data_IF_203921595680
#
_entry.id   IF_203921595680
#
_cell.length_a   1.000
_cell.length_b   1.000
_cell.length_c   1.000
_cell.angle_alpha   90.00
_cell.angle_beta   90.00
_cell.angle_gamma   90.00
#
_symmetry.space_group_name_H-M   'P 1'
#
loop_
_entity.id
_entity.type
_entity.pdbx_description
1 polymer ?
#
# COMPACT_ATOMS: atom_id res chain seq x y z
N UNK A 1 14.21 -7.61 -6.57
CA UNK A 1 13.17 -6.57 -6.57
C UNK A 1 12.18 -7.10 -5.66
N UNK A 2 12.11 -6.71 -4.40
CA UNK A 2 10.68 -6.94 -3.46
C UNK A 2 9.66 -7.27 -4.64
N UNK A 3 8.88 -8.85 -4.47
CA UNK A 3 7.96 -9.17 -5.33
C UNK A 3 6.79 -8.06 -4.47
N UNK A 4 6.53 -7.34 -4.94
CA UNK A 4 5.46 -6.09 -4.54
C UNK A 4 4.37 -6.58 -5.80
N UNK A 5 3.00 -6.90 -5.60
CA UNK A 5 1.75 -6.85 -6.30
C UNK A 5 0.86 -6.00 -6.24
N UNK A 6 -0.03 -5.68 -7.27
CA UNK A 6 -0.93 -4.58 -7.01
C UNK A 6 -1.68 -4.94 -5.45
N UNK A 7 -2.41 -4.13 -5.16
CA UNK A 7 -3.06 -4.68 -3.84
C UNK A 7 -2.00 -4.87 -2.81
N UNK A 8 -1.02 -4.97 -2.65
CA UNK A 8 -0.44 -5.26 -1.28
C UNK A 8 0.05 -3.76 -0.66
N UNK A 9 -0.43 -4.19 1.20
CA UNK A 9 -0.30 -2.78 1.93
C UNK A 9 1.06 -2.85 1.91
N UNK A 10 1.36 -1.61 1.82
CA UNK A 10 2.83 -1.10 2.63
C UNK A 10 2.75 0.04 3.07
N UNK A 11 3.77 0.27 3.92
CA UNK A 11 4.06 1.25 5.22
C UNK A 11 5.35 2.05 4.37
N UNK A 12 5.09 3.41 3.98
CA UNK A 12 6.48 4.25 3.73
C UNK A 12 7.31 4.48 5.22
N UNK A 13 8.33 3.64 5.13
CA UNK A 13 9.94 4.16 6.63
C UNK A 13 9.73 5.27 6.74
N UNK A 14 10.02 6.42 5.82
CA UNK A 14 10.44 7.41 5.86
C UNK A 14 9.64 8.38 6.79
N UNK A 15 7.69 8.54 6.63
CA UNK A 15 7.20 9.24 7.22
C UNK A 15 6.30 8.56 7.96
N UNK A 16 6.16 6.79 8.05
CA UNK A 16 5.25 6.10 8.60
C UNK A 16 3.90 5.87 7.94
N UNK A 17 3.48 6.45 6.72
CA UNK A 17 2.32 6.36 5.69
C UNK A 17 2.07 5.34 5.43
N UNK A 18 1.08 4.60 5.39
CA UNK A 18 0.80 3.48 4.72
C UNK A 18 -0.07 3.70 3.61
N UNK A 19 -0.12 2.84 2.68
CA UNK A 19 -0.55 2.61 1.11
C UNK A 19 -0.73 1.36 0.47
N UNK A 20 -1.56 1.20 -0.52
CA UNK A 20 -1.64 -0.05 -1.27
C UNK A 20 -0.66 0.44 -2.45
N UNK A 21 -0.38 -0.29 -2.76
CA UNK A 21 0.50 -0.59 -4.59
C UNK A 21 -0.63 -0.63 -5.43
N UNK A 22 -0.86 0.23 -6.45
CA UNK A 22 -1.80 0.08 -7.11
C UNK A 22 -1.24 0.46 -8.62
N UNK A 23 -0.08 -0.18 -8.97
CA UNK A 23 0.23 -0.60 -10.20
C UNK A 23 1.66 -1.48 -10.25
N UNK A 24 2.05 -1.75 -11.46
CA UNK A 24 3.47 -2.76 -11.11
C UNK A 24 4.56 -1.37 -10.72
N UNK A 25 5.40 -1.87 -10.24
CA UNK A 25 6.65 -0.85 -9.74
C UNK A 25 7.51 -1.29 -10.74
N UNK A 26 8.01 0.03 -11.23
CA UNK A 26 9.21 0.32 -12.16
C UNK A 26 10.58 1.72 -12.10
N UNK A 27 11.40 1.06 -12.30
CA UNK A 27 12.74 2.17 -12.21
C UNK A 27 12.60 2.42 -10.53
N UNK A 28 12.77 1.22 -9.55
CA UNK A 28 12.77 1.59 -8.22
C UNK A 28 11.74 2.04 -7.74
N UNK A 29 10.75 2.46 -8.45
CA UNK A 29 9.51 3.33 -7.62
C UNK A 29 7.94 2.46 -7.60
N UNK A 30 7.70 2.49 -6.51
CA UNK A 30 6.23 2.01 -6.42
C UNK A 30 5.45 3.00 -6.32
N UNK A 31 4.03 2.39 -7.23
CA UNK A 31 3.29 3.38 -7.25
C UNK A 31 1.83 3.15 -6.38
N UNK A 32 2.07 3.99 -5.45
CA UNK A 32 1.02 3.74 -3.54
C UNK A 32 -0.29 4.87 -3.99
N UNK A 33 -1.50 4.32 -3.67
CA UNK A 33 -2.26 4.61 -2.98
C UNK A 33 -2.36 5.22 -1.27
N UNK A 34 -2.71 6.57 -0.99
CA UNK A 34 -2.32 6.82 0.54
C UNK A 34 -3.30 6.10 1.19
N UNK A 35 -3.44 5.67 2.49
CA UNK A 35 -4.73 5.13 3.33
C UNK A 35 -4.81 6.49 3.61
N UNK A 36 -6.25 6.60 3.86
CA UNK A 36 -7.01 8.30 4.26
C UNK A 36 -6.96 8.74 3.21
N UNK A 37 -6.36 8.98 2.55
CA UNK A 37 -6.28 10.35 1.52
C UNK A 37 -6.84 9.78 -0.04
N UNK A 38 -7.10 10.86 -1.09
CA UNK A 38 -7.24 10.79 -2.28
C UNK A 38 -6.24 10.86 -3.17
N UNK A 39 -4.72 10.95 -2.00
CA UNK A 39 -3.44 11.31 -2.82
C UNK A 39 -3.30 9.64 -3.24
N UNK A 40 -2.76 9.89 -4.64
CA UNK A 40 -1.43 8.50 -5.19
C UNK A 40 -0.28 9.34 -4.82
N UNK A 41 1.15 8.28 -4.90
CA UNK A 41 2.49 8.69 -5.13
C UNK A 41 3.50 7.71 -5.37
N UNK A 42 4.48 8.19 -5.58
CA UNK A 42 5.32 7.35 -6.44
C UNK A 42 6.03 7.23 -4.86
N UNK A 43 6.81 5.68 -4.39
CA UNK A 43 7.66 5.63 -4.02
C UNK A 43 8.53 4.90 -3.60
N UNK A 44 9.93 5.38 -3.20
CA UNK A 44 11.06 4.48 -3.51
C UNK A 44 11.13 3.02 -3.13
N UNK A 45 11.41 2.14 -3.59
CA UNK A 45 11.55 0.55 -3.83
C UNK A 45 12.17 0.57 -1.80
N UNK A 46 13.49 1.29 -1.43
CA UNK A 46 14.12 1.42 -0.64
C UNK A 46 13.07 1.84 0.39
N UNK A 47 12.40 2.82 0.29
CA UNK A 47 11.05 3.23 1.60
C UNK A 47 10.03 2.72 1.68
N UNK A 48 9.91 1.74 0.77
CA UNK A 48 8.42 1.21 0.75
C UNK A 48 8.32 -0.36 1.66
N UNK A 49 7.74 -0.69 2.58
CA UNK A 49 7.83 -2.02 3.21
C UNK A 49 6.55 -2.91 3.25
N UNK A 50 6.64 -4.00 2.64
CA UNK A 50 5.68 -4.67 2.74
C UNK A 50 5.01 -4.68 4.11
N UNK A 51 3.48 -4.49 4.87
CA UNK A 51 3.38 -4.57 5.81
C UNK A 51 2.77 -6.41 6.07
N UNK A 52 3.02 -6.79 7.64
CA UNK A 52 3.13 -8.16 7.45
C UNK A 52 1.55 -9.09 7.50
N UNK A 53 1.52 -10.39 7.30
CA UNK A 53 0.51 -10.88 6.34
C UNK A 53 -0.75 -10.69 6.78
N UNK A 54 -0.90 -10.87 7.99
CA UNK A 54 -2.14 -10.28 9.22
C UNK A 54 -2.54 -9.45 8.75
N UNK A 55 -1.91 -8.39 8.20
CA UNK A 55 -2.52 -7.26 8.05
C UNK A 55 -2.93 -6.82 6.49
N UNK A 56 -2.70 -7.67 5.45
CA UNK A 56 -3.06 -7.71 4.42
C UNK A 56 -4.38 -8.21 4.02
N UNK A 57 -4.57 -7.82 2.46
CA UNK A 57 -5.83 -7.79 2.45
C UNK A 57 -6.42 -9.38 2.20
N UNK A 58 -7.80 -9.38 2.48
CA UNK A 58 -8.24 -11.21 2.60
C UNK A 58 -7.83 -11.41 1.30
N UNK A 59 -8.03 -10.99 -0.14
CA UNK A 59 -7.57 -11.34 -1.27
C UNK A 59 -6.36 -11.80 -1.23
N UNK A 60 -5.33 -11.34 -0.54
CA UNK A 60 -3.82 -11.76 -0.19
C UNK A 60 -3.38 -12.19 0.94
N UNK A 61 -3.96 -13.19 1.46
CA UNK A 61 -3.96 -14.34 2.47
C UNK A 61 -4.22 -13.66 3.98
N UNK A 62 -4.56 -11.94 4.04
CA UNK A 62 -4.37 -11.45 5.06
C UNK A 62 -6.15 -11.28 5.93
N UNK A 63 -5.48 -10.49 6.73
CA UNK A 63 -7.08 -10.56 7.71
C UNK A 63 -7.67 -9.01 7.38
N UNK A 64 -6.87 -8.57 6.69
CA UNK A 64 -7.61 -6.57 6.28
C UNK A 64 -8.90 -6.50 5.71
N UNK A 65 -9.79 -5.85 6.12
CA UNK A 65 -11.40 -5.85 5.77
C UNK A 65 -11.11 -4.01 5.55
N UNK A 66 -11.03 -3.62 4.22
CA UNK A 66 -11.26 -2.13 4.20
C UNK A 66 -12.43 -1.65 4.61
N UNK A 67 -12.83 -0.76 5.05
CA UNK A 67 -13.96 -0.03 5.36
C UNK A 67 -14.68 0.45 3.59
N UNK A 68 -16.21 0.59 3.56
CA UNK A 68 -16.65 1.35 2.35
C UNK A 68 -16.05 2.30 2.04
N UNK A 69 -15.80 2.36 0.98
CA UNK A 69 -15.19 3.84 0.71
C UNK A 69 -13.93 4.40 0.16
N UNK A 70 -12.72 2.96 0.88
CA UNK A 70 -11.14 3.28 0.70
C UNK A 70 -10.50 2.85 -0.24
N UNK A 71 -9.44 4.11 -0.14
CA UNK A 71 -8.86 4.18 0.85
C UNK A 71 -9.25 5.60 1.39
N UNK A 72 -10.27 6.11 0.77
CA UNK A 72 -10.26 7.68 1.35
C UNK A 72 -12.16 7.74 2.04
N UNK A 73 -12.40 6.70 3.65
CA UNK A 73 -12.94 6.78 3.98
C UNK A 73 -13.33 8.27 4.94
N UNK A 74 -14.36 9.18 4.49
CA UNK A 74 -14.64 10.25 4.93
C UNK A 74 -16.19 9.59 5.85
N UNK A 75 -15.88 10.05 7.29
CA UNK A 75 -17.15 9.61 8.06
C UNK A 75 -18.50 10.67 7.65
#
# INVERSE_FOLDING_TARGET
MKNLKIGHRVKNINDGRNGFVISSPYNKLVPVAIEGSTRKELWPEVQTKLKPLAQQLVKLGGKFKPPTGFPLHLK
#
